data_IF_890489356465
#
_entry.id   IF_890489356465
#
_cell.length_a   1.000
_cell.length_b   1.000
_cell.length_c   1.000
_cell.angle_alpha   90.00
_cell.angle_beta   90.00
_cell.angle_gamma   90.00
#
_symmetry.space_group_name_H-M   'P 1'
#
loop_
_entity.id
_entity.type
_entity.pdbx_description
1 polymer ?
#
# COMPACT_ATOMS: atom_id res chain seq x y z
N UNK A 1 7.33 -4.40 -13.24
CA UNK A 1 7.91 -4.16 -12.12
C UNK A 1 6.51 -3.57 -11.36
N UNK A 2 6.08 -4.02 -10.01
CA UNK A 2 5.36 -3.26 -9.29
C UNK A 2 6.43 -3.65 -7.20
N UNK A 3 6.17 -2.52 -6.87
CA UNK A 3 6.90 -1.86 -5.89
C UNK A 3 6.09 -1.28 -4.69
N UNK A 4 6.05 -1.46 -3.46
CA UNK A 4 5.81 -1.16 -2.14
C UNK A 4 6.72 -0.32 -1.47
N UNK A 5 6.62 0.84 -1.30
CA UNK A 5 7.74 2.09 -0.49
C UNK A 5 6.62 1.86 1.05
N UNK A 6 6.72 0.96 1.96
CA UNK A 6 6.87 1.08 3.73
C UNK A 6 6.86 2.33 4.20
N UNK A 7 6.20 3.01 4.83
CA UNK A 7 7.01 4.09 5.76
C UNK A 7 7.52 3.27 6.97
N UNK A 8 7.51 1.84 7.22
CA UNK A 8 8.45 1.24 8.07
C UNK A 8 8.33 -0.28 7.85
N UNK A 9 9.49 -1.36 8.48
CA UNK A 9 9.58 -2.12 8.27
C UNK A 9 9.68 -2.83 9.59
N UNK A 10 9.18 -3.70 10.49
CA UNK A 10 8.68 -4.47 11.87
C UNK A 10 9.17 -6.00 11.52
N UNK A 11 9.41 -6.45 12.27
CA UNK A 11 10.18 -8.10 12.33
C UNK A 11 8.80 -8.52 11.14
N UNK A 12 7.54 -8.69 11.53
CA UNK A 12 6.48 -9.64 11.44
C UNK A 12 5.84 -8.46 10.61
N UNK A 13 5.51 -7.39 10.45
CA UNK A 13 4.22 -6.07 10.05
C UNK A 13 5.61 -5.32 9.54
N UNK A 14 4.66 -4.67 8.13
CA UNK A 14 4.81 -2.96 7.77
C UNK A 14 4.07 -2.14 8.68
N UNK A 15 4.79 -0.90 8.60
CA UNK A 15 3.66 0.63 9.02
C UNK A 15 3.65 1.61 7.92
N UNK A 16 2.21 1.75 7.71
CA UNK A 16 1.80 2.51 6.74
C UNK A 16 1.63 4.10 7.78
N UNK A 17 2.17 5.28 7.71
CA UNK A 17 1.61 6.40 8.15
C UNK A 17 0.93 6.99 7.49
N UNK A 18 -0.47 8.14 7.72
CA UNK A 18 -0.92 9.03 7.09
C UNK A 18 -0.94 10.27 8.26
N UNK A 19 -0.40 11.40 7.41
CA UNK A 19 -0.54 12.69 8.31
C UNK A 19 -1.40 13.71 7.05
N UNK A 20 -3.02 13.44 7.57
CA UNK A 20 -3.88 14.69 7.09
C UNK A 20 -3.59 15.93 7.12
N UNK A 21 -3.78 16.78 6.78
CA UNK A 21 -4.02 18.05 6.54
C UNK A 21 -5.50 18.77 6.91
N UNK A 22 -6.41 17.58 6.78
CA UNK A 22 -7.85 17.95 7.12
C UNK A 22 -8.73 16.76 7.61
N UNK A 23 -9.98 17.38 8.32
CA UNK A 23 -10.52 16.18 8.66
C UNK A 23 -11.76 15.27 7.57
N UNK A 24 -11.38 15.42 6.42
CA UNK A 24 -11.59 14.79 5.07
C UNK A 24 -11.92 13.51 5.40
N UNK A 25 -12.36 12.60 6.39
CA UNK A 25 -12.47 11.05 6.76
C UNK A 25 -12.78 10.47 5.23
N UNK A 26 -12.01 10.07 4.50
CA UNK A 26 -11.88 9.28 3.80
C UNK A 26 -11.16 8.36 3.31
N UNK A 27 -10.74 7.48 4.70
CA UNK A 27 -9.07 6.78 4.65
C UNK A 27 -10.21 5.18 4.28
N UNK A 28 -10.64 4.72 3.56
CA UNK A 28 -11.10 3.74 3.04
C UNK A 28 -10.07 2.22 3.72
N UNK A 29 -10.03 2.08 4.46
CA UNK A 29 -8.84 1.28 5.58
C UNK A 29 -8.69 -0.01 5.20
N UNK A 30 -9.38 -0.92 3.86
CA UNK A 30 -9.34 -2.08 3.17
C UNK A 30 -8.70 -2.17 1.85
N UNK A 31 -9.33 -0.87 1.19
CA UNK A 31 -8.98 -0.86 -0.38
C UNK A 31 -8.00 -0.23 -0.98
N UNK A 32 -7.14 0.84 -0.23
CA UNK A 32 -5.91 1.60 -1.04
C UNK A 32 -4.82 0.46 -0.41
N UNK A 33 -5.18 -0.65 0.77
CA UNK A 33 -3.60 -1.10 0.88
C UNK A 33 -3.47 -2.68 0.48
N UNK A 34 -2.46 -2.57 -0.94
CA UNK A 34 -2.16 -3.56 -1.48
C UNK A 34 -0.58 -3.61 -1.19
N UNK A 35 0.11 -5.03 -1.04
CA UNK A 35 1.30 -5.05 -0.50
C UNK A 35 1.50 -6.16 -1.94
N UNK A 36 2.29 -5.43 -2.79
CA UNK A 36 3.27 -6.09 -4.07
C UNK A 36 4.14 -5.77 -3.47
N UNK A 37 5.09 -6.94 -2.32
CA UNK A 37 6.16 -6.73 -2.12
C UNK A 37 7.26 -7.56 -3.02
N UNK A 38 7.79 -7.40 -4.33
CA UNK A 38 8.32 -8.28 -5.02
C UNK A 38 10.33 -8.19 -4.80
N UNK A 39 10.17 -7.34 -4.03
CA UNK A 39 11.79 -7.76 -3.29
C UNK A 39 12.28 -8.89 -2.80
N UNK A 40 13.02 -9.78 -3.35
CA UNK A 40 13.92 -10.95 -2.56
C UNK A 40 14.10 -11.14 -1.37
N UNK A 41 14.15 -10.07 -0.62
CA UNK A 41 14.78 -9.90 0.55
C UNK A 41 13.66 -9.51 1.43
N UNK A 42 12.42 -9.35 1.07
CA UNK A 42 11.66 -9.36 2.07
C UNK A 42 10.93 -10.20 2.61
N UNK A 43 10.98 -11.06 3.47
CA UNK A 43 10.23 -12.07 4.34
C UNK A 43 8.81 -12.17 3.66
N UNK A 44 8.90 -13.74 3.14
CA UNK A 44 8.01 -14.10 2.69
C UNK A 44 5.98 -13.97 2.98
N UNK A 45 6.33 -13.32 4.68
CA UNK A 45 4.72 -12.90 4.89
C UNK A 45 4.78 -11.76 6.01
N UNK A 46 5.37 -10.79 5.41
CA UNK A 46 4.40 -9.43 5.85
C UNK A 46 2.61 -9.41 6.06
N UNK A 47 2.50 -10.61 7.25
CA UNK A 47 0.92 -10.87 7.89
C UNK A 47 0.10 -9.74 7.91
N UNK A 48 0.86 -8.93 8.45
CA UNK A 48 0.24 -7.19 9.35
C UNK A 48 0.81 -6.37 8.75
N UNK A 49 -0.08 -4.89 8.21
CA UNK A 49 -0.07 -3.59 8.22
C UNK A 49 -0.42 -3.15 9.31
N UNK A 50 -0.21 -2.05 10.01
CA UNK A 50 -0.08 -0.93 11.11
C UNK A 50 -0.36 0.51 10.32
N UNK A 51 -1.76 0.31 9.86
CA UNK A 51 -2.24 1.80 9.44
C UNK A 51 -2.51 2.89 10.30
N UNK A 52 -1.34 3.52 10.31
CA UNK A 52 -2.14 4.89 11.51
C UNK A 52 -1.83 6.39 10.79
N UNK A 53 -3.04 6.43 11.29
CA UNK A 53 -3.58 7.72 10.94
C UNK A 53 -3.25 8.62 11.99
N UNK A 54 -2.49 9.85 11.73
CA UNK A 54 -2.66 11.41 12.72
C UNK A 54 -3.44 12.33 12.56
N UNK A 55 -4.17 12.54 13.56
CA UNK A 55 -4.93 13.82 13.73
C UNK A 55 -4.92 14.70 13.16
N UNK A 56 -4.98 15.72 11.95
CA UNK A 56 -4.53 16.61 11.55
C UNK A 56 -4.05 17.91 13.21
N UNK A 57 -4.84 18.03 13.97
CA UNK A 57 -4.31 18.58 15.08
C UNK A 57 -3.37 17.95 15.74
N UNK A 58 -2.23 17.09 15.63
CA UNK A 58 -1.34 16.28 15.84
C UNK A 58 -0.48 16.86 16.95
N UNK A 59 0.26 17.97 16.66
CA UNK A 59 0.61 18.44 17.48
C UNK A 59 0.34 19.05 18.69
N UNK A 60 -1.40 19.21 18.51
CA UNK A 60 -1.34 19.60 20.05
C UNK A 60 -2.09 18.45 20.60
N UNK A 61 -3.03 17.52 20.24
CA UNK A 61 -3.72 16.56 20.89
C UNK A 61 -2.77 14.96 20.95
N UNK A 62 -1.55 15.25 20.34
CA UNK A 62 -0.85 13.99 19.91
C UNK A 62 -1.72 12.37 19.79
N UNK A 63 -3.23 12.50 18.90
CA UNK A 63 -3.81 11.17 18.83
C UNK A 63 -3.39 11.04 17.54
N UNK A 64 -3.79 9.55 18.07
CA UNK A 64 -3.23 8.57 16.34
C UNK A 64 -4.39 7.64 16.27
N UNK A 65 -4.56 7.05 15.17
CA UNK A 65 -5.81 5.97 14.99
C UNK A 65 -5.14 5.21 14.43
N UNK A 66 -4.70 3.77 15.21
CA UNK A 66 -4.07 2.67 14.73
C UNK A 66 -5.09 1.57 14.35
N UNK A 67 -5.08 1.11 13.11
CA UNK A 67 -5.63 0.18 12.44
C UNK A 67 -4.93 -1.08 12.02
N UNK A 68 -4.62 -2.51 12.85
CA UNK A 68 -4.19 -3.25 12.29
C UNK A 68 -4.80 -3.91 11.26
N UNK A 69 -4.19 -4.05 9.96
CA UNK A 69 -4.65 -5.05 8.19
C UNK A 69 -4.19 -6.12 8.56
N UNK A 70 -4.66 -7.37 8.31
CA UNK A 70 -4.26 -8.71 8.36
C UNK A 70 -4.29 -8.89 6.48
N UNK A 71 -2.82 -9.70 5.96
CA UNK A 71 -2.85 -9.83 4.47
C UNK A 71 -4.15 -10.39 4.34
N UNK A 72 -4.23 -10.07 2.67
CA UNK A 72 -5.26 -11.19 2.18
C UNK A 72 -4.79 -11.65 0.98
N UNK A 73 -4.60 -12.59 0.53
CA UNK A 73 -4.19 -13.04 -0.29
C UNK A 73 -4.65 -13.42 -1.59
N UNK A 74 -6.08 -13.26 -1.23
CA UNK A 74 -7.10 -13.52 -2.76
C UNK A 74 -7.72 -11.87 -2.94
N UNK A 75 -7.46 -10.87 -2.12
CA UNK A 75 -7.65 -9.59 -2.76
C UNK A 75 -6.09 -9.39 -3.28
N UNK A 76 -4.97 -9.18 -2.84
CA UNK A 76 -4.21 -9.09 -3.33
C UNK A 76 -3.31 -9.50 -4.45
N UNK A 77 -4.24 -11.19 -5.16
CA UNK A 77 -3.96 -12.09 -5.92
C UNK A 77 -4.55 -11.00 -7.20
N UNK A 78 -5.99 -11.15 -7.04
CA UNK A 78 -7.14 -10.59 -8.06
C UNK A 78 -6.49 -9.31 -8.35
N UNK A 79 -6.29 -8.15 -7.25
CA UNK A 79 -5.31 -6.98 -7.39
C UNK A 79 -4.52 -7.07 -8.68
N UNK A 80 -2.96 -7.74 -8.54
CA UNK A 80 -2.31 -7.90 -9.18
C UNK A 80 -2.56 -8.37 -10.68
N UNK A 81 -3.36 -9.43 -10.43
CA UNK A 81 -4.23 -9.67 -12.11
C UNK A 81 -4.71 -8.47 -12.84
N UNK A 82 -5.86 -7.69 -12.29
CA UNK A 82 -5.80 -6.45 -12.58
C UNK A 82 -4.75 -5.72 -13.00
N UNK A 83 -3.64 -4.85 -12.23
CA UNK A 83 -2.61 -3.98 -12.90
C UNK A 83 -2.07 -4.31 -13.80
N UNK A 84 -1.51 -5.78 -13.90
CA UNK A 84 -1.06 -6.66 -15.01
C UNK A 84 -1.79 -6.17 -16.15
N UNK A 85 -3.07 -6.60 -16.19
CA UNK A 85 -3.99 -6.64 -17.08
C UNK A 85 -3.96 -5.04 -18.05
N UNK A 86 -4.01 -3.86 -17.02
CA UNK A 86 -3.86 -2.54 -17.26
C UNK A 86 -2.94 -1.98 -17.95
N UNK A 87 -1.65 -2.68 -17.39
CA UNK A 87 -0.28 -2.04 -17.90
C UNK A 87 0.09 -3.04 -19.67
N UNK A 88 -0.65 -4.42 -19.60
CA UNK A 88 -0.35 -4.96 -20.84
C UNK A 88 -1.07 -4.16 -21.94
N UNK A 89 -2.39 -3.49 -21.80
CA UNK A 89 -3.22 -2.76 -22.11
C UNK A 89 -2.78 -1.71 -22.54
N UNK A 90 -2.39 -0.83 -21.81
CA UNK A 90 -2.23 0.84 -21.96
C UNK A 90 -1.00 0.92 -21.50
N UNK A 91 -0.18 0.14 -21.25
CA UNK A 91 1.34 0.79 -21.38
C UNK A 91 2.72 0.05 -21.90
N UNK A 92 2.29 -1.20 -22.31
CA UNK A 92 3.29 -1.76 -23.07
C UNK A 92 3.49 -1.63 -24.29
N UNK A 93 2.06 -1.04 -25.43
CA UNK A 93 2.12 -0.73 -26.61
C UNK A 93 2.81 0.17 -26.57
N UNK A 94 2.24 1.44 -25.85
CA UNK A 94 3.40 2.87 -25.91
C UNK A 94 4.74 2.57 -26.08
N UNK A 95 5.13 1.80 -24.86
CA UNK A 95 6.56 1.26 -24.56
C UNK A 95 7.07 0.69 -26.13
N UNK A 96 6.71 -0.36 -26.34
CA UNK A 96 7.41 -0.85 -27.89
C UNK A 96 7.41 -0.08 -29.01
N UNK A 97 6.32 1.25 -29.02
CA UNK A 97 6.29 2.08 -30.29
C UNK A 97 7.34 3.07 -29.70
N UNK A 98 7.31 3.28 -28.43
CA UNK A 98 8.54 4.39 -28.48
C UNK A 98 10.14 3.81 -28.49
N UNK A 99 10.47 2.47 -29.53
CA UNK A 99 12.01 2.67 -29.29
C UNK A 99 11.74 2.11 -31.51
N UNK A 100 10.61 2.21 -31.69
CA UNK A 100 10.73 2.16 -32.98
C UNK A 100 10.62 3.17 -33.73
#
# INVERSE_FOLDING_TARGET
>A
MLAGSPDGLCQDSIVEIKCPISNKKKWKTQQEMLFPNTNANVPKWTKKCYFCVADPNFSINKNVEIICINFDGEYVTSFLESIITFWKSHVYPLLYESIE
#
